data_IF_452419468992
#
_entry.id   IF_452419468992
#
_cell.length_a   1.000
_cell.length_b   1.000
_cell.length_c   1.000
_cell.angle_alpha   90.00
_cell.angle_beta   90.00
_cell.angle_gamma   90.00
#
_symmetry.space_group_name_H-M   'P 1'
#
loop_
_entity.id
_entity.type
_entity.pdbx_description
1 polymer ?
#
# COMPACT_ATOMS: atom_id res chain seq x y z
N UNK A 1 9.38 -3.98 -25.62
CA UNK A 1 10.39 -3.01 -24.46
C UNK A 1 11.28 -3.80 -23.87
N UNK A 2 12.37 -4.01 -23.18
CA UNK A 2 12.69 -4.60 -22.43
C UNK A 2 13.36 -3.99 -21.40
N UNK A 3 12.68 -4.05 -20.10
CA UNK A 3 12.69 -3.50 -19.14
C UNK A 3 14.15 -3.67 -18.27
N UNK A 4 15.02 -2.78 -17.68
CA UNK A 4 15.75 -3.28 -16.73
C UNK A 4 16.16 -3.41 -15.69
N UNK A 5 16.20 -4.83 -15.06
CA UNK A 5 16.00 -5.18 -13.86
C UNK A 5 17.49 -4.81 -12.90
N UNK A 6 17.92 -4.20 -11.97
CA UNK A 6 18.90 -4.70 -11.15
C UNK A 6 18.85 -4.72 -9.93
N UNK A 7 19.94 -5.06 -9.14
CA UNK A 7 20.38 -5.57 -7.86
C UNK A 7 20.68 -4.10 -7.34
N UNK A 8 19.60 -3.77 -6.14
CA UNK A 8 20.46 -2.59 -5.21
C UNK A 8 21.55 -2.64 -4.78
N UNK A 9 21.66 -1.51 -4.25
CA UNK A 9 23.30 -1.34 -3.50
C UNK A 9 22.56 -1.83 -2.10
N UNK A 10 23.67 -2.28 -0.94
CA UNK A 10 23.14 -2.30 0.41
C UNK A 10 22.54 -0.61 0.84
N UNK A 11 23.14 0.56 0.37
CA UNK A 11 23.02 1.90 1.63
C UNK A 11 21.03 1.81 0.39
N UNK A 12 21.23 1.44 -0.86
CA UNK A 12 20.02 1.89 -1.29
C UNK A 12 18.38 0.98 -0.77
N UNK A 13 19.49 -0.67 -0.21
CA UNK A 13 18.48 -1.30 0.73
C UNK A 13 18.07 -0.62 1.77
N UNK A 14 19.08 -0.02 2.24
CA UNK A 14 19.03 0.86 3.62
C UNK A 14 17.91 1.91 3.86
N UNK A 15 17.79 2.50 2.40
CA UNK A 15 16.92 3.24 2.43
C UNK A 15 15.31 2.92 1.93
N UNK A 16 15.74 1.82 1.27
CA UNK A 16 14.21 1.13 1.20
C UNK A 16 13.33 0.28 2.51
N UNK A 17 14.54 0.55 3.30
CA UNK A 17 13.64 -0.25 4.44
C UNK A 17 13.28 1.00 5.02
N UNK A 18 14.20 1.63 5.46
CA UNK A 18 13.43 3.63 6.42
C UNK A 18 11.83 3.62 5.72
N UNK A 19 12.06 4.12 4.31
CA UNK A 19 11.03 4.52 4.02
C UNK A 19 9.76 3.85 3.92
N UNK A 20 9.77 2.10 3.91
CA UNK A 20 8.88 1.44 4.21
C UNK A 20 8.33 1.60 6.12
N UNK A 21 9.57 2.18 6.61
CA UNK A 21 9.04 2.23 8.05
C UNK A 21 8.79 3.71 8.59
N UNK A 22 9.10 4.68 7.55
CA UNK A 22 8.44 5.90 7.58
C UNK A 22 6.54 5.80 7.29
N UNK A 23 6.18 4.77 7.10
CA UNK A 23 4.89 4.82 6.60
C UNK A 23 4.51 3.91 6.85
N UNK A 24 5.22 3.47 7.99
CA UNK A 24 4.64 2.66 9.40
C UNK A 24 4.71 0.66 9.08
N UNK A 25 5.44 0.60 8.02
CA UNK A 25 5.98 -0.84 7.85
C UNK A 25 6.83 -1.15 8.49
N UNK A 26 7.17 -2.56 9.22
CA UNK A 26 8.38 -2.67 9.56
C UNK A 26 8.57 -4.19 8.90
N UNK A 27 9.52 -4.20 8.24
CA UNK A 27 9.94 -5.32 7.32
C UNK A 27 11.26 -5.70 7.09
N UNK A 28 11.75 -6.10 8.30
CA UNK A 28 13.50 -6.22 8.75
C UNK A 28 13.81 -7.08 7.66
N UNK A 29 12.80 -8.45 6.90
CA UNK A 29 13.75 -9.54 6.22
C UNK A 29 13.80 -8.83 4.82
N UNK A 30 13.60 -7.26 4.68
CA UNK A 30 14.22 -6.99 3.11
C UNK A 30 15.52 -6.39 3.41
N UNK A 31 16.14 -6.58 4.60
CA UNK A 31 17.41 -6.35 5.09
C UNK A 31 18.17 -7.44 4.61
N UNK A 32 17.44 -8.62 4.86
CA UNK A 32 18.09 -10.37 4.68
C UNK A 32 18.29 -10.67 2.97
N UNK A 33 17.56 -9.84 2.09
CA UNK A 33 17.46 -10.72 1.21
C UNK A 33 17.94 -9.73 -0.02
N UNK A 34 18.62 -10.44 -1.37
CA UNK A 34 18.47 -9.37 -2.30
C UNK A 34 17.16 -8.76 -2.78
N UNK A 35 17.43 -7.71 -2.88
CA UNK A 35 16.56 -6.60 -3.69
C UNK A 35 17.05 -6.13 -5.11
N UNK A 36 16.05 -6.35 -6.09
CA UNK A 36 16.25 -5.72 -7.15
C UNK A 36 14.97 -4.74 -7.36
N UNK A 37 15.73 -3.77 -8.65
CA UNK A 37 14.52 -2.37 -8.79
C UNK A 37 14.64 -2.62 -10.07
N UNK A 38 13.03 -2.03 -10.80
CA UNK A 38 13.27 -2.10 -12.12
C UNK A 38 12.80 -0.52 -12.39
N UNK A 39 13.58 0.41 -13.32
CA UNK A 39 12.92 1.59 -13.61
C UNK A 39 12.33 1.65 -15.17
N UNK A 40 11.12 2.40 -15.37
CA UNK A 40 10.84 2.65 -16.49
C UNK A 40 9.90 4.02 -16.32
N UNK A 41 10.22 5.20 -16.70
CA UNK A 41 9.78 6.07 -17.09
C UNK A 41 9.65 7.30 -16.00
N UNK A 42 11.07 6.88 -15.28
CA UNK A 42 10.63 7.77 -14.07
C UNK A 42 10.25 6.85 -12.50
N UNK A 43 9.51 5.73 -12.68
CA UNK A 43 8.69 5.12 -11.20
C UNK A 43 9.81 3.81 -11.76
N UNK A 44 9.73 3.92 -10.28
CA UNK A 44 10.62 2.43 -9.73
C UNK A 44 9.92 0.96 -9.40
N UNK A 45 10.03 0.08 -9.47
CA UNK A 45 8.86 -1.18 -8.88
C UNK A 45 10.53 -2.03 -7.89
N UNK A 46 10.36 -2.22 -6.87
CA UNK A 46 11.26 -2.83 -5.81
C UNK A 46 10.74 -4.42 -6.35
N UNK A 47 11.72 -5.54 -5.40
CA UNK A 47 11.03 -6.81 -5.99
C UNK A 47 11.81 -7.65 -5.06
N UNK A 48 11.69 -8.66 -4.08
CA UNK A 48 12.54 -9.70 -3.50
C UNK A 48 12.21 -11.25 -4.50
N UNK A 49 13.24 -11.74 -5.12
CA UNK A 49 12.62 -12.52 -6.21
C UNK A 49 11.89 -12.13 -7.23
N UNK A 50 10.66 -12.98 -7.80
CA UNK A 50 9.72 -11.78 -8.47
C UNK A 50 8.64 -11.64 -7.87
N UNK A 51 8.57 -11.42 -6.36
CA UNK A 51 7.20 -10.76 -5.54
C UNK A 51 7.66 -9.21 -5.42
N UNK A 52 6.79 -8.47 -6.20
CA UNK A 52 7.04 -7.13 -6.08
C UNK A 52 6.81 -6.79 -4.61
N UNK A 53 7.48 -5.81 -4.27
CA UNK A 53 7.45 -5.44 -2.60
C UNK A 53 7.33 -3.86 -2.59
N UNK A 54 7.30 -2.77 -3.58
CA UNK A 54 7.26 -1.72 -3.23
C UNK A 54 7.52 -0.44 -4.44
N UNK A 55 6.82 0.29 -4.75
CA UNK A 55 6.76 1.19 -6.44
C UNK A 55 6.88 2.79 -5.67
N UNK A 56 7.21 3.37 -6.30
CA UNK A 56 7.86 4.91 -6.07
C UNK A 56 7.29 5.45 -7.94
N UNK A 57 6.09 5.93 -7.73
CA UNK A 57 5.25 6.45 -9.01
C UNK A 57 4.64 6.94 -8.90
N UNK A 58 4.70 8.82 -8.64
CA UNK A 58 6.10 9.57 -8.09
C UNK A 58 5.81 9.20 -6.68
N UNK A 59 4.62 9.16 -5.84
CA UNK A 59 4.80 8.51 -4.40
C UNK A 59 5.24 7.39 -3.91
N UNK A 60 5.67 6.98 -2.95
CA UNK A 60 6.51 5.63 -2.34
C UNK A 60 4.73 5.22 -1.49
N UNK A 61 4.71 3.61 -1.85
CA UNK A 61 3.93 2.98 -1.51
C UNK A 61 4.26 1.20 -1.52
N UNK A 62 3.82 0.87 -0.56
CA UNK A 62 4.20 -0.86 -0.62
C UNK A 62 3.21 -1.14 -1.49
N UNK A 63 3.24 -2.66 -2.17
CA UNK A 63 2.56 -3.86 -2.65
C UNK A 63 1.40 -4.38 -1.99
N UNK A 64 0.32 -4.78 -2.62
CA UNK A 64 -0.62 -5.33 -1.72
C UNK A 64 -0.16 -6.88 -1.34
N UNK A 65 1.05 -7.56 -2.33
CA UNK A 65 2.06 -8.38 -1.84
C UNK A 65 2.34 -8.43 -0.41
N UNK A 66 3.51 -7.20 -0.83
CA UNK A 66 4.03 -7.01 1.03
C UNK A 66 3.12 -6.78 1.83
N UNK A 67 1.94 -6.42 1.79
CA UNK A 67 1.12 -6.15 2.83
C UNK A 67 0.35 -7.45 3.72
N UNK A 68 0.28 -8.07 2.52
CA UNK A 68 -0.03 -10.00 2.75
C UNK A 68 1.07 -9.96 3.67
N UNK A 69 2.19 -10.13 3.31
CA UNK A 69 3.39 -11.04 4.05
C UNK A 69 3.51 -10.62 5.62
N UNK A 70 3.70 -9.14 5.31
CA UNK A 70 3.56 -8.17 6.65
C UNK A 70 2.34 -8.66 7.78
N UNK A 71 1.30 -8.54 7.38
CA UNK A 71 0.12 -7.86 8.13
C UNK A 71 0.05 -6.84 8.84
N UNK A 72 0.36 -5.75 8.65
CA UNK A 72 0.57 -4.72 9.47
C UNK A 72 -0.32 -4.06 10.24
N UNK A 73 0.05 -3.89 11.83
CA UNK A 73 -0.98 -3.66 13.01
C UNK A 73 -1.56 -2.65 13.00
N UNK A 74 -1.20 -1.39 12.20
CA UNK A 74 -1.47 -0.51 12.40
C UNK A 74 -1.96 0.22 10.95
N UNK A 75 -2.66 1.15 11.04
CA UNK A 75 -3.32 2.07 9.47
C UNK A 75 -4.10 1.05 8.71
N UNK A 76 -4.59 0.00 9.56
CA UNK A 76 -5.80 -1.10 8.95
C UNK A 76 -7.39 0.04 8.18
N UNK A 77 -7.59 -0.75 6.98
CA UNK A 77 -8.42 -0.07 6.71
C UNK A 77 -9.70 -1.30 6.21
N UNK A 78 -10.63 -1.75 7.29
CA UNK A 78 -11.08 -3.13 6.69
C UNK A 78 -12.61 -2.51 5.83
N UNK A 79 -12.81 -3.07 4.79
CA UNK A 79 -13.92 -2.99 4.14
C UNK A 79 -14.67 -4.25 3.72
N UNK A 80 -16.40 -4.22 3.63
CA UNK A 80 -17.22 -5.03 3.31
C UNK A 80 -16.77 -5.74 1.68
N UNK A 81 -17.58 -6.76 1.67
CA UNK A 81 -17.19 -7.29 0.26
C UNK A 81 -18.24 -7.05 -0.50
N UNK A 82 -18.69 -5.93 -0.93
CA UNK A 82 -19.53 -5.25 -1.77
C UNK A 82 -18.16 -3.95 -1.96
N UNK A 83 -17.57 -3.46 -1.33
CA UNK A 83 -16.77 -2.65 -1.86
C UNK A 83 -15.33 -3.20 -2.68
N UNK A 84 -15.10 -4.23 -2.30
CA UNK A 84 -14.02 -4.90 -2.56
C UNK A 84 -13.92 -4.95 -4.36
N UNK A 85 -14.77 -5.43 -4.85
CA UNK A 85 -14.65 -5.39 -6.33
C UNK A 85 -14.81 -3.99 -7.27
N UNK A 86 -15.57 -3.04 -6.65
CA UNK A 86 -15.45 -1.44 -6.59
C UNK A 86 -14.13 -0.79 -6.42
N UNK A 87 -13.36 -0.96 -5.40
CA UNK A 87 -11.91 -0.64 -5.45
C UNK A 87 -11.17 -1.15 -6.61
N UNK A 88 -11.46 -3.11 -6.86
CA UNK A 88 -10.08 -3.46 -7.68
C UNK A 88 -10.51 -2.44 -8.76
N UNK A 89 -12.05 -1.99 -9.47
CA UNK A 89 -12.76 -1.54 -10.73
C UNK A 89 -12.05 0.00 -10.72
N UNK A 90 -11.40 0.36 -9.65
CA UNK A 90 -11.04 1.49 -9.99
C UNK A 90 -11.82 2.42 -9.56
N UNK A 91 -12.71 2.37 -8.58
CA UNK A 91 -13.82 3.32 -7.57
C UNK A 91 -12.35 3.88 -6.42
N UNK A 92 -13.10 5.06 -5.72
CA UNK A 92 -12.52 5.45 -4.48
C UNK A 92 -12.91 4.77 -3.35
N UNK A 93 -12.30 4.70 -2.08
CA UNK A 93 -12.78 4.20 -1.27
C UNK A 93 -13.92 5.61 -0.25
N UNK A 94 -15.35 4.81 -0.08
CA UNK A 94 -16.06 6.07 0.54
C UNK A 94 -16.29 5.22 1.89
N UNK A 95 -17.12 5.90 2.89
CA UNK A 95 -16.91 5.98 4.23
C UNK A 95 -17.98 4.90 4.45
N UNK A 96 -19.08 4.65 3.53
CA UNK A 96 -20.31 3.57 3.78
C UNK A 96 -19.61 2.15 3.59
N UNK A 97 -18.60 1.78 3.15
CA UNK A 97 -17.89 0.77 2.92
C UNK A 97 -16.86 -0.02 3.49
N UNK A 98 -16.47 1.27 4.86
CA UNK A 98 -15.58 0.46 5.75
C UNK A 98 -16.44 0.09 6.89
N UNK A 99 -16.04 -1.62 7.19
CA UNK A 99 -16.55 -1.67 8.51
C UNK A 99 -15.77 -1.52 9.69
N UNK A 100 -14.05 -1.54 9.60
CA UNK A 100 -13.67 -1.08 10.62
C UNK A 100 -12.68 -0.42 10.18
N UNK A 101 -12.02 0.33 10.80
CA UNK A 101 -10.84 0.82 11.00
C UNK A 101 -10.04 1.66 12.02
N UNK A 102 -8.37 1.35 11.53
CA UNK A 102 -7.62 1.88 13.08
C UNK A 102 -7.95 3.63 13.11
N UNK A 103 -8.49 3.68 14.60
CA UNK A 103 -9.11 5.53 14.81
C UNK A 103 -7.54 6.17 14.78
N UNK A 104 -6.34 5.81 14.94
CA UNK A 104 -5.03 6.47 15.21
C UNK A 104 -4.92 7.26 13.63
N UNK A 105 -5.68 6.23 12.67
CA UNK A 105 -5.00 7.29 11.08
C UNK A 105 -5.25 8.88 10.98
N UNK A 106 -4.96 9.33 10.58
CA UNK A 106 -4.75 10.81 10.30
C UNK A 106 -4.70 11.16 8.92
N UNK A 107 -5.40 12.45 8.37
CA UNK A 107 -5.63 13.11 7.13
C UNK A 107 -4.05 12.96 6.75
N UNK A 108 -3.99 12.06 5.00
CA UNK A 108 -2.83 12.32 4.62
C UNK A 108 -1.96 10.57 5.01
N UNK A 109 -2.23 9.99 5.82
CA UNK A 109 -1.45 8.76 6.16
C UNK A 109 -1.40 8.19 5.29
N UNK A 110 -0.62 7.33 4.78
CA UNK A 110 -0.64 6.10 3.66
C UNK A 110 -1.47 4.98 4.56
N UNK A 111 -2.54 4.07 3.95
CA UNK A 111 -3.38 3.72 4.37
C UNK A 111 -3.49 2.11 3.74
N UNK A 112 -3.67 1.44 4.63
CA UNK A 112 -3.53 -0.58 4.14
C UNK A 112 -5.30 -0.89 3.84
N UNK A 113 -5.51 -1.22 2.77
CA UNK A 113 -7.09 -1.66 2.38
C UNK A 113 -6.95 -3.10 2.75
N UNK A 114 -8.00 -3.80 3.32
CA UNK A 114 -8.10 -5.03 3.47
C UNK A 114 -9.49 -5.27 3.25
N UNK A 115 -10.30 -6.70 3.06
CA UNK A 115 -11.19 -7.18 3.23
C UNK A 115 -11.53 -8.02 4.03
N UNK A 116 -12.86 -8.27 4.94
CA UNK A 116 -13.06 -8.61 5.49
C UNK A 116 -12.33 -10.25 6.22
N UNK A 117 -11.92 -10.59 4.86
CA UNK A 117 -10.97 -12.31 4.75
C UNK A 117 -9.87 -11.44 5.15
N UNK A 118 -8.93 -10.30 5.83
CA UNK A 118 -7.65 -10.02 5.57
C UNK A 118 -7.17 -10.09 4.68
N UNK A 119 -7.64 -10.06 3.56
CA UNK A 119 -6.61 -10.12 2.36
C UNK A 119 -6.64 -8.19 2.06
N UNK A 120 -5.11 -8.11 1.15
CA UNK A 120 -5.28 -6.95 0.99
C UNK A 120 -5.49 -6.57 -0.45
N UNK A 121 -6.25 -5.25 -0.82
CA UNK A 121 -6.93 -4.85 -1.63
C UNK A 121 -5.97 -3.99 -2.16
N UNK A 122 -5.70 -2.66 -1.61
CA UNK A 122 -5.64 -1.84 -1.98
C UNK A 122 -4.52 -0.58 -1.03
N UNK A 123 -3.59 0.12 -1.39
CA UNK A 123 -2.81 1.09 -0.77
C UNK A 123 -3.79 2.43 -0.78
N UNK A 124 -3.75 3.20 -0.26
CA UNK A 124 -4.50 4.40 0.08
C UNK A 124 -3.68 5.83 0.53
N UNK A 125 -4.36 6.75 0.27
CA UNK A 125 -4.01 8.05 1.55
C UNK A 125 -5.28 8.44 2.15
N UNK A 126 -5.70 8.83 3.52
CA UNK A 126 -6.97 8.94 3.76
C UNK A 126 -7.23 10.32 3.87
N UNK A 127 -8.17 10.87 3.56
CA UNK A 127 -8.59 12.00 2.98
C UNK A 127 -9.09 12.84 4.34
N UNK A 128 -9.23 12.12 5.60
CA UNK A 128 -9.85 12.80 6.77
C UNK A 128 -9.08 11.95 7.60
N UNK A 129 -9.48 12.59 9.18
CA UNK A 129 -8.78 11.96 10.28
C UNK A 129 -9.85 10.75 10.56
N UNK A 130 -9.45 9.44 10.67
CA UNK A 130 -10.58 8.31 11.17
C UNK A 130 -11.86 8.34 11.65
N UNK A 131 -11.57 9.26 13.00
CA UNK A 131 -12.73 9.89 13.84
C UNK A 131 -13.46 10.50 12.66
N UNK A 132 -13.29 11.79 12.14
CA UNK A 132 -14.23 12.37 11.15
C UNK A 132 -15.07 11.28 10.16
N UNK A 133 -14.09 10.18 9.49
CA UNK A 133 -14.57 9.18 8.90
C UNK A 133 -15.69 8.55 9.15
N UNK A 134 -15.62 8.47 10.61
CA UNK A 134 -16.33 7.05 11.01
C UNK A 134 -17.84 7.89 11.71
N UNK A 135 -17.37 9.46 12.50
CA UNK A 135 -18.29 10.20 12.81
C UNK A 135 -19.50 10.47 11.82
N UNK A 136 -19.08 10.44 10.57
CA UNK A 136 -19.92 11.13 9.71
C UNK A 136 -20.66 10.12 8.29
N UNK A 137 -19.50 8.94 8.10
CA UNK A 137 -20.07 7.81 7.52
C UNK A 137 -20.48 7.97 6.22
N UNK A 138 -20.16 8.85 5.69
CA UNK A 138 -20.34 9.72 4.56
C UNK A 138 -19.12 9.98 3.60
N UNK A 139 -19.16 10.19 2.40
CA UNK A 139 -18.28 10.89 1.58
C UNK A 139 -16.84 9.87 1.49
N UNK A 140 -16.60 10.45 0.43
CA UNK A 140 -14.64 9.53 0.44
C UNK A 140 -14.37 9.73 1.49
N UNK A 141 -13.13 8.47 1.69
CA UNK A 141 -12.65 8.14 3.12
C UNK A 141 -10.86 8.28 2.62
N UNK A 142 -10.67 7.77 1.57
CA UNK A 142 -9.19 7.60 0.81
C UNK A 142 -9.29 8.14 -0.42
N UNK A 143 -7.95 8.19 -1.05
CA UNK A 143 -7.74 7.89 -2.71
C UNK A 143 -7.19 7.04 -2.35
N UNK A 144 -6.97 6.07 -3.49
CA UNK A 144 -6.81 4.69 -4.26
C UNK A 144 -4.98 5.01 -4.30
N UNK A 145 -4.51 4.21 -4.29
CA UNK A 145 -2.62 5.09 -4.85
C UNK A 145 -2.65 3.76 -5.30
N UNK A 146 -2.74 2.36 -4.80
CA UNK A 146 -2.45 1.31 -5.79
C UNK A 146 -3.83 0.22 -5.72
N UNK A 147 -4.23 -0.48 -6.42
CA UNK A 147 -5.48 -1.48 -6.85
C UNK A 147 -4.38 -2.57 -6.94
N UNK A 148 -4.98 -4.05 -6.05
CA UNK A 148 -4.36 -5.27 -6.35
C UNK A 148 -4.13 -5.87 -8.04
N UNK A 149 -3.48 -6.27 -7.99
CA UNK A 149 -3.05 -6.29 -9.51
C UNK A 149 -2.33 -5.66 -10.04
N UNK A 150 -2.08 -4.65 -9.90
CA UNK A 150 -1.44 -3.36 -10.76
C UNK A 150 -0.31 -2.84 -10.07
N UNK A 151 0.66 -3.93 -9.99
CA UNK A 151 1.98 -3.58 -9.43
C UNK A 151 2.95 -4.11 -10.59
N UNK A 152 2.65 -2.97 -11.63
CA UNK A 152 3.89 -2.81 -13.10
C UNK A 152 3.58 -1.95 -13.39
N UNK A 153 4.62 -1.15 -14.03
CA UNK A 153 5.37 -0.11 -14.59
C UNK A 153 5.14 -0.10 -16.01
#
# INVERSE_FOLDING_TARGET
>A
MKMSRHVVSKKEMKELYGRLRDIGLDAPFITENQIEVEEKKGKKLYYISKIPIALEAPDFYPTVELLDAIKPGFKNITIDNGAVPRILGGAKLFAQGIVEMDMGIKAEDTVFIRGIDGRYVAVGKASLDADKIMETKKGPAAEILLRGGQENI
#
